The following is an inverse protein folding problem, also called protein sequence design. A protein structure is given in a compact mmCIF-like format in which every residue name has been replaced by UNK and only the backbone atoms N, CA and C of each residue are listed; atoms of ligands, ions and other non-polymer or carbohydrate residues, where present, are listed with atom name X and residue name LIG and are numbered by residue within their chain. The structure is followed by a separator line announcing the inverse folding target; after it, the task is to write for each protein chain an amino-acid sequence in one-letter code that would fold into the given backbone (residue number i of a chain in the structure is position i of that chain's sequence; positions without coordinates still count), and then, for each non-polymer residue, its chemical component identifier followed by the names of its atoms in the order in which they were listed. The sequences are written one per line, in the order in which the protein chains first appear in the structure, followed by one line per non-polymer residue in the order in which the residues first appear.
data_IF_669400162341
#
_entry.id   IF_669400162341
#
_cell.length_a   1.000
_cell.length_b   1.000
_cell.length_c   1.000
_cell.angle_alpha   90.00
_cell.angle_beta   90.00
_cell.angle_gamma   90.00
#
_symmetry.space_group_name_H-M   'P 1'
#
loop_
_entity.id
_entity.type
_entity.pdbx_description
1 polymer ?
#
# COMPACT_ATOMS: atom_id res chain seq x y z
N UNK A 1 -10.09 12.02 40.52
CA UNK A 1 -9.98 13.20 39.41
C UNK A 1 -9.84 12.63 38.51
N UNK A 2 -11.00 12.38 37.24
CA UNK A 2 -10.71 12.10 35.95
C UNK A 2 -9.79 13.03 34.87
N UNK A 3 -9.05 12.91 33.86
CA UNK A 3 -8.30 13.93 33.19
C UNK A 3 -9.20 14.31 31.97
N UNK A 4 -9.56 15.50 31.81
CA UNK A 4 -10.78 15.79 30.50
C UNK A 4 -10.01 15.27 29.18
N UNK A 5 -10.65 14.55 28.03
CA UNK A 5 -10.42 14.03 26.76
C UNK A 5 -9.93 15.03 26.07
N UNK A 6 -8.87 14.33 25.88
CA UNK A 6 -7.65 14.67 24.62
C UNK A 6 -8.64 14.14 23.40
N UNK A 7 -9.43 14.85 22.56
CA UNK A 7 -10.29 14.59 21.48
C UNK A 7 -8.49 14.87 20.42
N UNK A 8 -7.94 14.09 19.63
CA UNK A 8 -7.18 14.12 19.10
C UNK A 8 -8.36 14.74 17.80
N UNK A 9 -8.06 15.66 17.19
CA UNK A 9 -8.94 16.21 16.03
C UNK A 9 -7.56 15.44 14.88
N UNK A 10 -7.64 14.24 15.17
CA UNK A 10 -6.71 13.79 13.57
C UNK A 10 -7.08 14.62 12.85
N UNK A 11 -6.32 15.62 11.73
CA UNK A 11 -6.81 15.64 10.60
C UNK A 11 -7.30 14.70 9.54
N UNK A 12 -8.09 14.84 9.64
CA UNK A 12 -8.66 13.82 8.71
C UNK A 12 -8.79 14.75 7.21
N UNK A 13 -7.59 14.95 6.91
CA UNK A 13 -6.99 15.53 5.89
C UNK A 13 -6.86 14.40 4.82
N UNK A 14 -7.97 13.38 3.92
CA UNK A 14 -7.77 12.66 2.86
C UNK A 14 -7.48 13.48 1.78
N UNK A 15 -6.34 13.86 2.18
CA UNK A 15 -5.40 14.50 0.89
C UNK A 15 -5.14 12.87 -0.26
N UNK A 16 -5.99 12.92 -1.10
CA UNK A 16 -5.69 12.21 -1.94
C UNK A 16 -4.19 11.37 -2.55
N UNK A 17 -3.91 10.40 -1.51
CA UNK A 17 -2.69 9.72 -1.67
C UNK A 17 -2.16 9.29 -3.19
N UNK A 18 -1.38 10.13 -4.33
CA UNK A 18 -0.89 9.53 -5.63
C UNK A 18 -0.42 8.21 -5.27
N UNK A 19 -0.79 7.20 -6.27
CA UNK A 19 -0.59 6.07 -6.55
C UNK A 19 0.30 5.44 -7.42
N UNK A 20 1.29 5.28 -7.30
CA UNK A 20 2.46 5.14 -8.60
C UNK A 20 2.44 3.28 -8.55
N UNK A 21 2.76 3.11 -9.97
CA UNK A 21 3.16 1.75 -9.97
C UNK A 21 4.44 1.79 -11.16
N UNK A 22 5.27 1.62 -10.31
CA UNK A 22 6.99 1.27 -11.18
C UNK A 22 6.67 -0.09 -11.91
N UNK A 23 6.86 0.11 -13.24
CA UNK A 23 6.82 -1.43 -14.26
C UNK A 23 8.56 -1.29 -14.36
N UNK A 24 9.17 -2.29 -14.46
CA UNK A 24 10.80 -2.74 -14.81
C UNK A 24 10.50 -3.78 -15.00
N UNK A 25 11.66 -4.53 -16.12
CA UNK A 25 12.12 -5.67 -15.95
C UNK A 25 13.12 -6.46 -14.57
N UNK A 26 13.39 -7.80 -14.76
CA UNK A 26 14.24 -8.06 -13.85
C UNK A 26 15.86 -7.71 -13.93
N UNK A 27 16.72 -7.15 -12.59
CA UNK A 27 18.08 -6.63 -12.75
C UNK A 27 17.86 -5.56 -13.52
N UNK A 28 17.25 -4.73 -13.75
CA UNK A 28 17.22 -2.83 -13.80
C UNK A 28 17.19 -1.85 -13.07
N UNK A 29 17.58 -2.86 -11.49
CA UNK A 29 17.91 -1.99 -10.76
C UNK A 29 16.33 -1.47 -10.14
N UNK A 30 15.38 -2.56 -10.56
CA UNK A 30 14.12 -1.36 -9.30
C UNK A 30 13.74 -1.72 -7.91
N UNK A 31 14.71 -2.11 -7.72
CA UNK A 31 14.68 -2.77 -6.25
C UNK A 31 16.01 -1.42 -5.84
N UNK A 32 17.12 -0.64 -6.14
CA UNK A 32 17.79 0.54 -6.32
C UNK A 32 16.44 1.78 -5.66
N UNK A 33 15.75 1.47 -6.80
CA UNK A 33 14.97 2.26 -7.25
C UNK A 33 13.89 2.70 -5.75
N UNK A 34 13.40 0.87 -5.48
CA UNK A 34 12.68 1.36 -4.77
C UNK A 34 12.96 1.47 -3.24
N UNK A 35 14.00 1.07 -3.03
CA UNK A 35 14.96 2.14 -1.51
C UNK A 35 15.23 3.26 -1.56
N UNK A 36 15.17 4.02 -2.61
CA UNK A 36 15.82 6.19 -2.91
C UNK A 36 14.17 6.33 -2.49
N UNK A 37 13.05 5.75 -3.42
CA UNK A 37 11.87 5.80 -2.90
C UNK A 37 11.34 5.99 -1.40
N UNK A 38 11.43 4.93 -1.11
CA UNK A 38 11.01 4.39 0.55
C UNK A 38 12.04 5.61 1.66
N UNK A 39 12.95 6.05 0.80
CA UNK A 39 13.45 7.05 2.02
C UNK A 39 12.73 8.33 2.10
N UNK A 40 12.00 8.39 1.34
CA UNK A 40 11.37 9.83 1.28
C UNK A 40 9.88 9.82 2.66
N UNK A 41 10.18 10.81 3.03
CA UNK A 41 9.36 10.77 4.44
C UNK A 41 7.55 11.30 3.99
N UNK A 42 6.63 10.21 4.23
CA UNK A 42 5.08 10.32 3.80
C UNK A 42 5.01 9.20 2.35
N UNK A 43 6.08 8.82 1.80
CA UNK A 43 6.55 7.67 0.59
C UNK A 43 5.98 6.31 1.25
N UNK A 44 5.61 5.51 0.42
CA UNK A 44 5.29 3.99 0.86
C UNK A 44 5.91 3.69 -0.73
N UNK A 45 6.93 2.44 -0.34
CA UNK A 45 6.63 1.77 -1.65
C UNK A 45 7.23 0.38 -1.05
N UNK A 46 6.20 -0.67 -2.45
CA UNK A 46 6.34 -1.89 -2.18
C UNK A 46 7.03 -2.82 -3.12
N UNK A 47 7.49 -3.83 -2.56
CA UNK A 47 8.01 -4.62 -3.91
C UNK A 47 7.20 -5.83 -4.25
N UNK A 48 7.05 -5.96 -5.65
CA UNK A 48 6.54 -6.59 -6.22
C UNK A 48 5.12 -6.48 -6.12
N UNK A 49 4.22 -6.41 -6.23
CA UNK A 49 2.93 -5.93 -5.82
C UNK A 49 2.25 -6.62 -6.46
N UNK A 50 1.94 -6.92 -7.51
CA UNK A 50 1.29 -8.21 -8.39
C UNK A 50 1.29 -9.16 -8.12
N UNK A 51 2.57 -9.45 -7.63
CA UNK A 51 3.09 -11.13 -7.14
C UNK A 51 2.06 -11.45 -6.13
N UNK A 52 1.56 -10.68 -5.27
CA UNK A 52 1.01 -10.96 -4.02
C UNK A 52 -0.09 -10.91 -4.41
N UNK A 53 -0.72 -10.12 -5.61
CA UNK A 53 -2.06 -9.96 -5.93
C UNK A 53 -2.12 -11.33 -6.60
N UNK A 54 -1.44 -11.68 -7.48
CA UNK A 54 -1.24 -13.55 -8.42
C UNK A 54 -2.00 -14.54 -7.36
N UNK A 55 -1.07 -14.61 -6.08
CA UNK A 55 -1.65 -15.33 -5.02
C UNK A 55 -2.95 -15.23 -4.38
N UNK A 56 -3.29 -13.81 -4.08
CA UNK A 56 -4.73 -13.72 -3.76
C UNK A 56 -5.70 -14.18 -4.89
N UNK A 57 -5.56 -13.62 -5.94
CA UNK A 57 -6.30 -14.50 -6.99
C UNK A 57 -6.54 -15.99 -6.93
N UNK A 58 -5.60 -16.42 -6.94
CA UNK A 58 -5.92 -17.99 -6.87
C UNK A 58 -6.75 -18.71 -5.91
N UNK A 59 -7.16 -17.79 -4.45
CA UNK A 59 -7.49 -17.79 -3.74
C UNK A 59 -8.98 -17.32 -4.14
N UNK A 60 -8.88 -16.35 -4.61
CA UNK A 60 -10.34 -15.86 -5.27
C UNK A 60 -11.04 -16.30 -6.08
N UNK A 61 -10.46 -17.08 -7.17
CA UNK A 61 -10.92 -18.07 -8.13
C UNK A 61 -11.74 -19.61 -7.26
N UNK A 62 -10.24 -19.68 -6.12
CA UNK A 62 -11.11 -20.86 -5.42
C UNK A 62 -12.45 -20.89 -4.49
N UNK A 63 -12.26 -19.20 -4.15
CA UNK A 63 -13.64 -19.03 -3.45
C UNK A 63 -14.78 -18.16 -4.55
N UNK A 64 -14.95 -18.63 -5.69
CA UNK A 64 -15.48 -17.94 -6.88
C UNK A 64 -16.00 -17.26 -6.72
N UNK A 65 -15.35 -16.03 -6.63
CA UNK A 65 -15.04 -14.21 -6.25
C UNK A 65 -13.95 -14.01 -7.83
N UNK A 66 -15.09 -13.20 -8.11
CA UNK A 66 -14.88 -12.85 -9.60
C UNK A 66 -14.19 -11.28 -9.68
N UNK A 67 -14.26 -10.54 -8.10
CA UNK A 67 -13.01 -9.47 -7.86
C UNK A 67 -12.35 -9.45 -6.51
N UNK A 68 -11.20 -9.18 -6.59
CA UNK A 68 -10.39 -8.77 -5.77
C UNK A 68 -9.95 -7.31 -5.63
N UNK A 69 -9.86 -6.93 -4.80
CA UNK A 69 -9.81 -5.40 -4.49
C UNK A 69 -8.06 -4.80 -4.17
N UNK A 70 -8.00 -4.47 -4.60
CA UNK A 70 -6.24 -3.38 -4.60
C UNK A 70 -6.37 -2.56 -3.60
N UNK A 71 -7.69 -2.86 -2.83
CA UNK A 71 -7.71 -1.86 -1.42
C UNK A 71 -6.59 -2.22 -0.08
N UNK A 72 -6.45 -3.59 -0.34
CA UNK A 72 -5.34 -3.95 0.67
C UNK A 72 -4.07 -3.29 0.52
N UNK A 73 -3.61 -3.37 -0.86
CA UNK A 73 -2.67 -2.93 -1.49
C UNK A 73 -2.29 -1.34 -0.81
N UNK A 74 -3.13 -0.54 -0.92
CA UNK A 74 -3.35 1.09 -0.44
C UNK A 74 -3.52 1.02 0.48
N UNK A 75 -3.88 0.37 1.21
CA UNK A 75 -4.29 0.38 3.16
C UNK A 75 -3.11 0.37 3.69
N UNK A 76 -3.17 2.12 4.43
CA UNK A 76 -2.16 2.31 5.31
C UNK A 76 -1.71 1.44 6.29
N UNK A 77 -0.96 1.18 6.83
CA UNK A 77 -0.52 0.60 8.01
C UNK A 77 -0.41 1.66 9.32
N UNK A 78 -1.70 0.77 10.45
CA UNK A 78 -2.11 1.70 11.23
C UNK A 78 -1.05 2.08 12.22
#
# INVERSE_FOLDING_TARGET
MPTPDRLQTTPNTSSDAQKILVVAYMRTGSTLLGEILHQIPGSFYLFEPLRTLEKNRADAIQANRTSFTLEYLFKKPQ
#
